data_IF_187336606795
#
_entry.id   IF_187336606795
#
_cell.length_a   1.000
_cell.length_b   1.000
_cell.length_c   1.000
_cell.angle_alpha   90.00
_cell.angle_beta   90.00
_cell.angle_gamma   90.00
#
_symmetry.space_group_name_H-M   'P 1'
#
loop_
_entity.id
_entity.type
_entity.pdbx_description
1 polymer ?
#
# COMPACT_ATOMS: atom_id res chain seq x y z
N UNK A 1 -8.24 -2.13 27.48
CA UNK A 1 -8.81 -2.42 25.97
C UNK A 1 -8.22 -3.68 25.56
N UNK A 2 -8.95 -4.35 25.35
CA UNK A 2 -8.33 -5.73 24.66
C UNK A 2 -9.07 -6.00 23.23
N UNK A 3 -8.41 -6.52 22.20
CA UNK A 3 -8.54 -6.13 21.21
C UNK A 3 -8.71 -7.77 20.48
N UNK A 4 -9.60 -7.95 20.42
CA UNK A 4 -9.47 -9.96 19.64
C UNK A 4 -8.70 -9.85 18.24
N UNK A 5 -7.63 -10.31 17.81
CA UNK A 5 -7.53 -10.35 16.40
C UNK A 5 -7.31 -11.74 16.62
N UNK A 6 -7.74 -12.24 14.73
CA UNK A 6 -7.19 -13.33 14.19
C UNK A 6 -6.21 -13.86 13.87
N UNK A 7 -5.56 -14.86 14.75
CA UNK A 7 -4.34 -15.42 14.54
C UNK A 7 -4.19 -16.23 12.82
N UNK A 8 -4.33 -15.62 11.93
CA UNK A 8 -3.86 -15.51 10.19
C UNK A 8 -2.30 -16.47 10.41
N UNK A 9 -1.46 -16.82 10.92
CA UNK A 9 -0.46 -17.34 11.33
C UNK A 9 -0.74 -18.56 11.15
N UNK A 10 -1.01 -19.17 12.13
CA UNK A 10 -2.13 -20.67 12.51
C UNK A 10 -2.34 -21.20 11.28
N UNK A 11 -3.22 -20.48 10.14
CA UNK A 11 -3.73 -20.48 8.83
C UNK A 11 -2.88 -20.70 8.07
N UNK A 12 -1.58 -20.46 7.74
CA UNK A 12 -0.55 -20.63 6.90
C UNK A 12 -0.66 -22.41 6.80
N UNK A 13 -0.74 -23.43 7.68
CA UNK A 13 -1.05 -25.10 7.40
C UNK A 13 -2.11 -25.26 6.33
N UNK A 14 -3.37 -24.35 6.19
CA UNK A 14 -4.39 -24.92 5.87
C UNK A 14 -4.35 -24.27 3.97
N UNK A 15 -3.22 -23.55 3.63
CA UNK A 15 -3.31 -23.01 2.55
C UNK A 15 -3.44 -24.11 1.16
N UNK A 16 -2.81 -25.56 1.35
CA UNK A 16 -2.62 -26.66 0.91
C UNK A 16 -4.56 -26.87 0.32
N UNK A 17 -5.35 -26.36 1.49
CA UNK A 17 -6.41 -27.35 1.37
C UNK A 17 -7.57 -26.79 1.21
N UNK A 18 -7.69 -25.25 0.39
CA UNK A 18 -8.27 -23.84 0.11
C UNK A 18 -7.85 -23.62 -1.01
N UNK A 19 -9.01 -22.83 -1.74
CA UNK A 19 -8.97 -22.27 -3.14
C UNK A 19 -7.55 -21.34 -2.95
N UNK A 20 -6.99 -21.22 -4.53
CA UNK A 20 -6.28 -20.14 -4.71
C UNK A 20 -6.07 -18.95 -3.97
N UNK A 21 -7.61 -18.18 -3.94
CA UNK A 21 -8.07 -16.72 -3.53
C UNK A 21 -8.03 -16.84 -1.88
N UNK A 22 -8.34 -17.80 -1.46
CA UNK A 22 -8.02 -18.05 0.13
C UNK A 22 -6.81 -18.08 0.30
N UNK A 23 -5.49 -19.03 -0.08
CA UNK A 23 -4.69 -19.05 -0.14
C UNK A 23 -3.97 -17.82 0.32
N UNK A 24 -4.52 -17.22 -1.26
CA UNK A 24 -3.58 -15.51 -0.89
C UNK A 24 -4.24 -14.32 -0.28
N UNK A 25 -4.99 -14.73 -0.01
CA UNK A 25 -5.38 -13.80 1.19
C UNK A 25 -5.26 -14.63 2.61
N UNK A 26 -5.01 -15.39 3.08
CA UNK A 26 -4.08 -15.84 4.15
C UNK A 26 -2.67 -15.54 4.41
N UNK A 27 -2.45 -15.46 3.49
CA UNK A 27 -0.63 -15.16 3.34
C UNK A 27 -0.39 -13.55 2.82
N UNK A 28 -1.60 -12.73 2.75
CA UNK A 28 -1.31 -11.24 3.09
C UNK A 28 -2.01 -11.28 4.69
N UNK A 29 -2.91 -11.71 5.38
CA UNK A 29 -3.31 -11.52 6.39
C UNK A 29 -2.29 -12.01 7.93
N UNK A 30 -1.61 -13.04 7.30
CA UNK A 30 -0.76 -13.65 8.09
C UNK A 30 0.63 -12.93 7.93
N UNK A 31 1.39 -12.65 6.97
CA UNK A 31 2.19 -11.20 7.22
C UNK A 31 1.55 -9.83 8.05
N UNK A 32 0.43 -9.49 7.73
CA UNK A 32 -0.40 -8.10 8.79
C UNK A 32 -0.23 -8.52 10.04
N UNK A 33 -0.92 -9.97 10.60
CA UNK A 33 -0.47 -9.92 11.76
C UNK A 33 0.75 -10.45 12.81
N UNK A 34 1.61 -11.17 11.39
CA UNK A 34 3.33 -11.44 12.16
C UNK A 34 4.23 -10.07 12.07
N UNK A 35 3.68 -9.15 11.34
CA UNK A 35 4.16 -7.66 10.65
C UNK A 35 3.35 -6.80 10.52
N UNK A 36 2.75 -6.11 11.12
CA UNK A 36 2.04 -5.10 11.28
C UNK A 36 2.17 -3.97 10.63
N UNK A 37 1.37 -3.62 9.64
CA UNK A 37 1.78 -2.31 8.88
C UNK A 37 2.04 -0.73 9.43
N UNK A 38 0.76 -1.09 10.37
CA UNK A 38 0.41 0.18 11.44
C UNK A 38 0.82 -0.24 12.94
N UNK A 39 1.43 1.00 13.47
CA UNK A 39 1.09 0.83 15.11
C UNK A 39 0.66 2.30 15.79
N UNK A 40 -0.52 2.36 16.35
CA UNK A 40 0.09 3.79 16.82
C UNK A 40 -0.34 4.68 15.58
N UNK A 41 -0.88 4.40 14.75
CA UNK A 41 -0.99 5.45 13.48
C UNK A 41 0.46 5.92 13.14
N UNK A 42 1.42 5.37 13.07
CA UNK A 42 2.68 5.27 12.69
C UNK A 42 2.82 4.05 11.63
N UNK A 43 3.38 4.22 11.21
CA UNK A 43 3.86 2.94 9.31
C UNK A 43 4.98 2.22 10.11
N UNK A 44 5.25 1.14 10.56
CA UNK A 44 6.18 0.35 11.35
C UNK A 44 6.63 -0.62 10.20
N UNK A 45 6.88 -0.61 9.12
CA UNK A 45 7.16 -1.12 7.90
C UNK A 45 7.88 -0.09 7.30
N UNK A 46 9.12 -0.60 6.47
CA UNK A 46 9.36 0.24 5.30
C UNK A 46 8.83 0.58 3.91
N UNK A 47 8.81 1.53 3.71
CA UNK A 47 8.52 2.26 2.22
C UNK A 47 8.03 0.88 1.31
N UNK A 48 9.08 0.00 0.72
CA UNK A 48 9.37 -0.38 0.06
C UNK A 48 8.41 -1.65 0.14
N UNK A 49 8.39 -2.22 1.65
CA UNK A 49 7.68 -3.72 2.00
C UNK A 49 6.20 -2.85 1.99
N UNK A 50 5.39 -1.77 2.27
CA UNK A 50 4.52 -1.08 2.12
C UNK A 50 3.88 -0.76 0.56
N UNK A 51 4.66 -0.65 -0.20
CA UNK A 51 4.36 -0.44 -1.98
C UNK A 51 4.41 -1.89 -2.04
N UNK A 52 5.02 -3.28 -1.50
CA UNK A 52 4.60 -4.12 -2.08
C UNK A 52 3.46 -5.00 -1.56
N UNK A 53 3.20 -4.81 -0.28
CA UNK A 53 1.88 -5.46 0.42
C UNK A 53 0.86 -4.47 -0.85
N UNK A 54 0.71 -3.33 -1.11
CA UNK A 54 -0.22 -3.04 -1.64
C UNK A 54 -0.10 -3.09 -3.38
N UNK A 55 0.65 -4.13 -3.90
CA UNK A 55 0.87 -4.71 -5.20
C UNK A 55 0.21 -5.99 -5.53
N UNK A 56 0.78 -6.28 -4.49
CA UNK A 56 0.06 -7.67 -3.78
C UNK A 56 -1.66 -7.82 -3.85
N UNK A 57 -2.03 -6.57 -3.01
CA UNK A 57 -3.76 -6.77 -2.62
C UNK A 57 -4.21 -6.79 -4.10
N UNK A 58 -3.33 -5.16 -5.13
CA UNK A 58 -4.25 -5.03 -6.28
C UNK A 58 -3.72 -6.61 -7.75
N UNK A 59 -2.84 -7.29 -6.93
CA UNK A 59 -3.02 -8.71 -7.66
C UNK A 59 -3.94 -9.24 -7.12
N UNK A 60 -4.26 -9.46 -6.31
CA UNK A 60 -5.13 -10.34 -5.21
C UNK A 60 -6.52 -10.14 -6.34
N UNK A 61 -7.04 -8.78 -6.22
CA UNK A 61 -8.01 -7.98 -6.91
C UNK A 61 -8.37 -8.37 -8.36
N UNK A 62 -7.62 -8.40 -8.81
CA UNK A 62 -7.80 -8.65 -10.71
C UNK A 62 -7.77 -9.96 -10.91
N UNK A 63 -6.96 -10.98 -10.13
CA UNK A 63 -6.80 -12.69 -10.30
C UNK A 63 -7.74 -13.21 -9.51
N UNK A 64 -8.99 -12.63 -8.87
CA UNK A 64 -9.66 -12.86 -7.90
C UNK A 64 -11.03 -12.29 -8.13
N UNK A 65 -11.70 -11.76 -9.13
CA UNK A 65 -12.74 -10.82 -9.25
C UNK A 65 -13.88 -11.63 -8.58
N UNK A 66 -14.04 -12.70 -8.48
CA UNK A 66 -15.27 -13.62 -7.56
C UNK A 66 -15.11 -13.94 -5.89
N UNK A 67 -13.94 -13.76 -5.67
CA UNK A 67 -13.45 -13.99 -4.38
C UNK A 67 -14.37 -13.51 -3.15
N UNK A 68 -14.78 -14.29 -2.23
CA UNK A 68 -15.72 -14.08 -1.31
C UNK A 68 -14.86 -12.65 -0.21
N UNK A 69 -13.26 -12.62 -0.57
CA UNK A 69 -12.77 -11.79 0.17
C UNK A 69 -12.54 -10.58 -0.40
N UNK A 70 -13.02 -10.44 -1.71
CA UNK A 70 -12.78 -9.24 -2.68
C UNK A 70 -13.22 -7.82 -1.60
N UNK A 71 -13.83 -7.96 -0.89
CA UNK A 71 -14.64 -6.50 -0.82
C UNK A 71 -13.57 -6.04 1.09
N UNK A 72 -12.82 -7.17 1.60
CA UNK A 72 -12.08 -7.04 2.80
C UNK A 72 -10.62 -6.34 1.97
N UNK A 73 -10.22 -7.01 0.75
CA UNK A 73 -9.36 -7.38 0.10
C UNK A 73 -8.95 -5.60 -0.34
N UNK A 74 -10.13 -4.95 -1.06
CA UNK A 74 -10.20 -4.02 -1.46
C UNK A 74 -10.03 -2.66 -0.37
N UNK A 75 -10.71 -2.84 1.17
CA UNK A 75 -10.73 -1.77 2.04
C UNK A 75 -9.13 -2.25 2.48
N UNK A 76 -8.75 -2.89 2.10
CA UNK A 76 -6.98 -3.17 2.38
C UNK A 76 -6.09 -2.61 1.82
N UNK A 77 -6.56 -2.74 0.16
CA UNK A 77 -6.18 -1.79 -0.77
C UNK A 77 -5.50 -0.48 -0.62
N UNK A 78 -7.47 -0.26 -0.45
CA UNK A 78 -7.42 1.42 -0.46
C UNK A 78 -6.81 2.32 0.79
N UNK A 79 -6.64 1.63 1.65
CA UNK A 79 -5.92 1.99 2.79
C UNK A 79 -4.37 1.71 2.44
N UNK A 80 -3.68 0.76 2.71
CA UNK A 80 -2.55 0.70 2.16
C UNK A 80 -1.71 1.58 0.76
N UNK A 81 -2.89 1.84 -0.09
CA UNK A 81 -2.33 2.74 -1.40
C UNK A 81 -2.66 4.30 -0.70
N UNK A 82 -3.37 4.66 0.30
CA UNK A 82 -3.59 5.67 0.42
C UNK A 82 -1.92 6.00 1.57
N UNK A 83 -1.56 5.14 2.29
CA UNK A 83 0.12 5.12 3.07
C UNK A 83 0.67 5.36 2.02
N UNK A 84 0.42 4.87 0.90
CA UNK A 84 1.81 4.78 -0.02
C UNK A 84 2.01 6.28 -0.47
N UNK A 85 0.89 7.10 -0.93
CA UNK A 85 1.20 8.11 -1.31
C UNK A 85 0.85 9.35 -0.81
N UNK A 86 0.50 9.24 0.85
CA UNK A 86 0.57 10.37 1.84
C UNK A 86 0.96 10.04 3.45
N UNK A 87 1.66 8.54 3.68
CA UNK A 87 1.89 8.08 5.12
C UNK A 87 1.25 8.10 5.61
N UNK A 88 1.17 7.99 7.23
CA UNK A 88 0.28 8.27 7.97
C UNK A 88 0.67 9.09 9.07
N UNK A 89 -0.06 9.46 10.16
CA UNK A 89 0.08 10.67 11.03
C UNK A 89 1.58 10.67 11.78
N UNK A 90 1.61 9.42 12.40
CA UNK A 90 3.02 9.34 12.87
C UNK A 90 3.99 9.28 12.04
N UNK A 91 3.75 8.74 10.52
CA UNK A 91 4.84 8.30 9.58
C UNK A 91 4.84 8.99 8.82
N UNK A 92 4.39 10.39 8.13
CA UNK A 92 3.68 10.71 6.96
C UNK A 92 5.23 10.66 6.08
N UNK A 93 4.47 10.58 4.34
CA UNK A 93 5.17 10.44 3.45
C UNK A 93 6.25 11.83 3.03
N UNK A 94 5.53 13.18 3.57
CA UNK A 94 6.17 13.83 3.27
C UNK A 94 6.39 14.82 4.82
N UNK A 95 7.89 15.45 5.19
CA UNK A 95 8.21 15.88 6.32
C UNK A 95 7.20 17.15 6.60
N UNK A 96 6.54 17.58 7.68
CA UNK A 96 5.51 17.78 8.20
C UNK A 96 6.15 19.82 8.86
N UNK A 97 7.10 19.81 8.47
CA UNK A 97 8.23 21.63 8.29
C UNK A 97 8.55 21.63 6.46
N UNK A 98 9.66 20.68 6.60
CA UNK A 98 9.65 20.98 5.12
C UNK A 98 9.51 20.50 3.77
N UNK A 99 8.18 19.95 4.23
CA UNK A 99 7.32 19.44 2.91
C UNK A 99 8.03 18.56 2.45
N UNK A 100 9.32 18.40 2.32
CA UNK A 100 9.91 16.98 1.67
C UNK A 100 9.83 15.56 1.93
N UNK A 101 9.47 14.60 0.72
CA UNK A 101 8.89 13.58 0.38
C UNK A 101 10.26 12.42 0.89
N UNK A 102 10.28 11.59 2.09
CA UNK A 102 10.64 10.71 2.46
C UNK A 102 12.14 10.31 1.63
N UNK A 103 13.00 10.17 1.23
CA UNK A 103 13.83 9.90 0.04
C UNK A 103 13.99 8.41 0.04
N UNK A 104 13.77 7.61 1.42
CA UNK A 104 13.89 6.31 1.16
C UNK A 104 12.36 5.63 0.37
N UNK A 105 11.47 6.10 0.80
CA UNK A 105 9.89 5.87 -0.02
C UNK A 105 10.71 6.41 -1.65
N UNK A 106 11.37 7.80 -2.35
CA UNK A 106 11.52 7.48 -3.69
C UNK A 106 12.22 6.82 -3.91
N UNK A 107 13.35 6.53 -3.04
CA UNK A 107 14.44 5.18 -3.35
C UNK A 107 13.58 3.86 -3.55
N UNK A 108 12.24 3.73 -3.25
CA UNK A 108 11.67 2.25 -3.07
C UNK A 108 11.10 2.16 -4.24
N UNK A 109 10.01 3.35 -4.58
CA UNK A 109 9.05 3.42 -5.57
C UNK A 109 10.01 3.75 -7.00
N UNK A 110 10.86 4.13 -6.70
CA UNK A 110 12.18 4.22 -8.33
C UNK A 110 12.38 3.26 -8.46
N UNK A 111 13.03 2.52 -7.72
CA UNK A 111 13.27 0.95 -7.56
C UNK A 111 11.98 0.01 -8.61
N UNK A 112 10.99 -0.07 -7.62
CA UNK A 112 9.81 -0.79 -8.13
C UNK A 112 8.99 -0.66 -9.17
N UNK A 113 8.88 0.73 -9.88
CA UNK A 113 8.80 1.64 -11.39
C UNK A 113 9.70 0.76 -12.33
N UNK A 114 11.16 1.21 -11.66
CA UNK A 114 12.11 0.26 -12.89
C UNK A 114 11.79 -1.25 -12.92
N UNK A 115 11.86 -1.67 -11.74
CA UNK A 115 11.46 -3.29 -12.13
C UNK A 115 10.65 -4.22 -12.30
N UNK A 116 9.33 -2.91 -12.47
CA UNK A 116 8.05 -3.82 -12.80
C UNK A 116 7.74 -3.05 -14.17
N UNK A 117 6.40 -3.96 -14.24
CA UNK A 117 5.95 -3.51 -16.05
C UNK A 117 4.75 -2.75 -15.38
N UNK A 118 4.87 -1.15 -15.74
CA UNK A 118 4.17 -0.16 -15.37
C UNK A 118 2.57 -0.46 -16.47
N UNK A 119 2.99 -0.57 -17.69
CA UNK A 119 1.74 -0.61 -18.36
C UNK A 119 0.11 -2.22 -18.00
N UNK A 120 1.29 -2.73 -16.64
CA UNK A 120 -0.25 -3.83 -16.29
C UNK A 120 -0.47 -3.89 -14.93
N UNK A 121 0.11 -3.17 -14.31
CA UNK A 121 -0.26 -2.49 -12.77
C UNK A 121 -0.82 -0.86 -12.97
N UNK A 122 -1.58 -0.69 -13.01
CA UNK A 122 -2.28 0.49 -13.09
C UNK A 122 -2.15 1.63 -11.23
N UNK A 123 -1.60 0.83 -10.25
CA UNK A 123 -0.68 1.34 -8.93
C UNK A 123 0.69 1.72 -9.36
N UNK A 124 1.53 0.95 -10.12
CA UNK A 124 2.39 1.38 -10.85
C UNK A 124 2.53 2.44 -11.77
N UNK A 125 1.85 2.41 -12.44
CA UNK A 125 1.44 3.50 -13.31
C UNK A 125 1.19 4.89 -12.70
N UNK A 126 0.15 5.07 -11.41
CA UNK A 126 -0.15 6.21 -10.82
C UNK A 126 2.07 6.43 -10.15
N UNK A 127 2.02 5.82 -9.48
CA UNK A 127 2.98 5.65 -8.60
C UNK A 127 4.41 6.54 -9.81
N UNK A 128 4.49 5.61 -11.15
CA UNK A 128 5.27 6.46 -12.05
C UNK A 128 5.52 7.87 -12.12
N UNK A 129 3.92 8.17 -12.78
CA UNK A 129 3.25 9.32 -12.48
C UNK A 129 3.57 10.57 -11.25
N UNK A 130 3.37 10.37 -10.43
CA UNK A 130 3.84 10.75 -9.04
C UNK A 130 5.01 11.09 -8.69
N UNK A 131 6.24 9.98 -9.03
CA UNK A 131 7.19 10.54 -9.55
C UNK A 131 7.89 11.67 -9.85
N UNK A 132 7.06 11.57 -11.19
CA UNK A 132 7.30 12.41 -12.01
C UNK A 132 6.62 14.11 -12.04
N UNK A 133 5.83 14.20 -10.82
CA UNK A 133 4.69 15.19 -10.34
C UNK A 133 5.79 15.86 -9.47
N UNK A 134 6.39 14.97 -8.68
CA UNK A 134 7.43 14.94 -7.18
C UNK A 134 8.60 15.48 -7.90
N UNK A 135 9.36 15.18 -8.62
CA UNK A 135 10.56 15.31 -9.14
C UNK A 135 10.50 16.69 -9.73
N UNK A 136 9.52 17.39 -10.51
CA UNK A 136 9.23 18.43 -11.11
C UNK A 136 9.36 19.31 -9.77
N UNK A 137 9.20 19.04 -9.09
CA UNK A 137 8.35 19.71 -7.92
C UNK A 137 9.36 19.99 -6.97
N UNK A 138 10.72 19.64 -7.09
CA UNK A 138 11.64 19.22 -6.55
C UNK A 138 11.66 18.61 -5.39
N UNK A 139 10.94 17.76 -5.09
CA UNK A 139 10.15 16.16 -4.20
C UNK A 139 9.43 17.33 -3.38
N UNK A 140 9.37 18.33 -3.10
CA UNK A 140 8.36 19.26 -2.32
C UNK A 140 6.89 18.74 -2.56
N UNK A 141 5.79 19.06 -1.19
CA UNK A 141 4.88 19.21 -1.02
C UNK A 141 4.24 20.17 -1.96
N UNK A 142 4.19 20.39 -2.76
CA UNK A 142 3.90 21.99 -3.39
C UNK A 142 1.66 21.72 -3.65
N UNK A 143 1.43 22.86 -3.96
CA UNK A 143 -0.32 23.05 -4.26
C UNK A 143 -0.17 22.38 -5.12
N UNK A 144 0.40 21.96 -6.15
CA UNK A 144 0.41 21.50 -7.69
C UNK A 144 0.23 19.12 -6.93
N UNK A 145 1.88 19.25 -6.86
CA UNK A 145 1.50 17.81 -5.73
C UNK A 145 0.04 17.63 -4.76
N UNK A 146 0.06 18.40 -4.02
CA UNK A 146 -1.22 18.28 -3.34
C UNK A 146 -2.34 18.19 -3.99
N UNK A 147 -2.88 18.98 -5.29
CA UNK A 147 -4.04 18.35 -5.86
C UNK A 147 -3.66 17.78 -7.14
N UNK A 148 -2.90 17.14 -7.68
CA UNK A 148 -2.54 16.01 -8.09
C UNK A 148 -3.30 14.87 -7.14
N UNK A 149 -2.05 14.53 -5.76
CA UNK A 149 -2.90 13.16 -4.55
C UNK A 149 -4.24 13.44 -4.41
N UNK A 150 -5.09 14.70 -3.98
CA UNK A 150 -6.20 14.72 -4.02
C UNK A 150 -7.27 13.91 -5.37
N UNK A 151 -6.92 14.36 -6.76
CA UNK A 151 -7.76 14.07 -7.60
C UNK A 151 -7.37 12.65 -7.61
N UNK A 152 -5.96 11.77 -7.73
CA UNK A 152 -5.68 10.94 -8.36
C UNK A 152 -6.18 9.16 -7.62
N UNK A 153 -5.80 10.40 -5.95
CA UNK A 153 -5.67 9.00 -4.79
C UNK A 153 -6.75 9.94 -3.73
N UNK A 154 -7.91 9.90 -4.03
CA UNK A 154 -9.11 10.52 -3.09
C UNK A 154 -9.20 9.29 -2.02
N UNK A 155 -9.37 10.03 -1.05
CA UNK A 155 -9.56 9.49 0.16
C UNK A 155 -11.11 8.56 0.13
N UNK A 156 -11.56 7.30 0.32
CA UNK A 156 -12.63 6.31 0.21
C UNK A 156 -13.01 6.22 1.65
N UNK A 157 -14.19 6.57 1.54
CA UNK A 157 -15.16 6.40 3.05
C UNK A 157 -15.26 5.04 2.33
N UNK A 158 -15.25 3.86 3.45
CA UNK A 158 -15.77 2.81 3.25
C UNK A 158 -17.08 2.73 3.61
#
# INVERSE_FOLDING_TARGET
MYFPEIDYVSYEAYKSHVGADIAAYIAMMSLETSKPTLRDAAIIIGWGELLQRNLAQEKFLRSYPSSNRKAKVESMYHLTKWNVFYGSNNTPLFDYESKVIDAKAVEAYKKAVADGDVSKSPLLLKLSNFLKVSDRNGGKLTDELSLWRSKQIPMQYN
#
